data_IF_267611319740
#
_entry.id   IF_267611319740
#
_cell.length_a   1.000
_cell.length_b   1.000
_cell.length_c   1.000
_cell.angle_alpha   90.00
_cell.angle_beta   90.00
_cell.angle_gamma   90.00
#
_symmetry.space_group_name_H-M   'P 1'
#
loop_
_entity.id
_entity.type
_entity.pdbx_description
1 polymer ?
#
# COMPACT_ATOMS: atom_id res chain seq x y z
N UNK A 1 26.88 5.38 -39.34
CA UNK A 1 27.54 6.85 -39.43
C UNK A 1 26.95 7.38 -40.48
N UNK A 2 25.85 8.27 -40.41
CA UNK A 2 25.42 9.21 -41.21
C UNK A 2 23.93 9.34 -41.71
N UNK A 3 23.09 9.91 -40.66
CA UNK A 3 21.57 10.13 -40.27
C UNK A 3 21.40 11.08 -41.95
N UNK A 4 19.70 11.29 -41.63
CA UNK A 4 18.87 11.61 -41.53
C UNK A 4 17.76 11.75 -42.53
N UNK A 5 16.40 11.33 -42.27
CA UNK A 5 15.03 11.96 -42.95
C UNK A 5 14.89 12.36 -44.31
N UNK A 6 14.01 11.56 -45.19
CA UNK A 6 13.40 11.87 -46.20
C UNK A 6 12.40 12.37 -46.42
N UNK A 7 12.28 13.94 -46.50
CA UNK A 7 11.01 14.08 -47.08
C UNK A 7 9.28 13.81 -46.67
N UNK A 8 8.73 14.78 -45.69
CA UNK A 8 7.45 15.36 -45.57
C UNK A 8 7.51 16.47 -46.91
N UNK A 9 6.18 15.72 -47.64
CA UNK A 9 5.59 16.45 -48.31
C UNK A 9 4.37 15.99 -48.70
N UNK A 10 3.46 16.84 -48.17
CA UNK A 10 2.32 17.55 -48.30
C UNK A 10 1.18 16.89 -49.00
N UNK A 11 0.02 16.51 -47.63
CA UNK A 11 -1.27 17.32 -47.51
C UNK A 11 -2.11 17.25 -48.61
N UNK A 12 -3.57 16.38 -48.47
CA UNK A 12 -5.14 16.41 -48.77
C UNK A 12 -5.94 16.50 -47.59
N UNK A 13 -5.88 17.64 -47.22
CA UNK A 13 -7.29 17.98 -46.13
C UNK A 13 -8.07 17.63 -46.81
N UNK A 14 -9.53 16.81 -46.62
CA UNK A 14 -10.64 17.41 -46.85
C UNK A 14 -11.57 15.78 -46.04
N UNK A 15 -12.64 16.13 -44.93
CA UNK A 15 -13.40 17.73 -44.14
C UNK A 15 -14.15 16.96 -43.27
N UNK A 16 -13.88 16.67 -42.35
CA UNK A 16 -14.77 16.27 -41.33
C UNK A 16 -15.35 17.06 -40.63
N UNK A 17 -16.95 17.45 -40.78
CA UNK A 17 -17.53 18.97 -40.16
C UNK A 17 -17.58 19.15 -38.68
N UNK A 18 -17.26 19.98 -38.55
CA UNK A 18 -18.10 20.57 -36.71
C UNK A 18 -19.23 21.36 -37.55
N UNK A 19 -20.11 21.48 -36.04
CA UNK A 19 -19.73 22.46 -35.18
C UNK A 19 -20.47 22.37 -33.95
N UNK A 20 -19.66 22.53 -33.03
CA UNK A 20 -20.94 22.41 -30.82
C UNK A 20 -19.98 22.31 -29.99
N UNK A 21 -19.05 23.81 -29.77
CA UNK A 21 -17.92 23.88 -28.48
C UNK A 21 -19.62 24.35 -27.46
N UNK A 22 -19.30 23.46 -26.89
CA UNK A 22 -19.75 23.84 -25.58
C UNK A 22 -19.25 22.97 -24.04
N UNK A 23 -18.45 23.79 -23.01
CA UNK A 23 -18.24 23.41 -21.53
C UNK A 23 -16.95 22.31 -21.47
N UNK A 24 -15.54 23.27 -21.76
CA UNK A 24 -14.60 23.83 -20.69
C UNK A 24 -15.52 23.31 -19.19
N UNK A 25 -14.74 22.57 -18.59
CA UNK A 25 -15.28 22.54 -17.38
C UNK A 25 -15.77 20.85 -16.47
N UNK A 26 -14.81 20.36 -15.81
CA UNK A 26 -14.56 19.20 -14.54
C UNK A 26 -13.19 19.01 -14.81
N UNK A 27 -12.12 19.47 -13.45
CA UNK A 27 -11.01 19.13 -13.77
C UNK A 27 -11.28 17.87 -12.82
N UNK A 28 -10.50 16.86 -13.18
CA UNK A 28 -10.59 15.13 -12.15
C UNK A 28 -10.31 15.80 -11.02
N UNK A 29 -11.54 15.30 -10.36
CA UNK A 29 -11.44 15.71 -8.90
C UNK A 29 -11.86 14.20 -8.30
N UNK A 30 -11.09 13.26 -8.78
CA UNK A 30 -10.78 12.06 -8.15
C UNK A 30 -10.07 12.14 -7.06
N UNK A 31 -11.24 12.94 -5.95
CA UNK A 31 -10.70 12.46 -4.71
C UNK A 31 -11.49 10.80 -4.17
N UNK A 32 -10.52 9.81 -4.65
CA UNK A 32 -10.74 8.88 -4.26
C UNK A 32 -11.06 9.46 -2.32
N UNK A 33 -12.21 9.11 -2.14
CA UNK A 33 -12.70 9.19 -0.55
C UNK A 33 -11.65 8.46 0.29
N UNK A 34 -10.69 8.86 0.96
CA UNK A 34 -9.64 7.73 1.02
C UNK A 34 -10.77 7.96 3.15
N UNK A 35 -11.40 6.54 2.33
CA UNK A 35 -12.53 6.25 3.57
C UNK A 35 -11.70 5.60 4.89
N UNK A 36 -12.06 6.19 6.03
CA UNK A 36 -11.54 5.67 7.15
C UNK A 36 -12.25 4.43 7.49
N UNK A 37 -12.59 3.68 6.05
CA UNK A 37 -12.88 2.55 6.54
C UNK A 37 -12.08 1.47 6.15
N UNK A 38 -10.91 2.08 5.33
CA UNK A 38 -10.10 1.15 4.83
C UNK A 38 -9.02 1.00 5.64
N UNK A 39 -8.60 2.13 6.41
CA UNK A 39 -6.99 2.21 7.61
C UNK A 39 -7.62 1.74 8.55
N UNK A 40 -8.76 1.80 9.12
CA UNK A 40 -9.14 0.30 10.35
C UNK A 40 -9.17 -0.78 9.87
N UNK A 41 -9.70 -0.99 8.94
CA UNK A 41 -9.68 -2.44 7.95
C UNK A 41 -8.00 -2.94 7.87
N UNK A 42 -7.66 -2.21 7.40
CA UNK A 42 -6.00 -2.72 6.66
C UNK A 42 -5.31 -2.86 8.75
N UNK A 43 -5.80 -1.76 9.45
CA UNK A 43 -4.61 -2.15 10.81
C UNK A 43 -5.27 -3.32 11.49
N UNK A 44 -6.69 -3.78 11.72
CA UNK A 44 -7.50 -5.11 11.78
C UNK A 44 -6.58 -6.59 11.11
N UNK A 45 -6.41 -6.21 9.60
CA UNK A 45 -5.96 -7.23 9.34
C UNK A 45 -4.57 -7.67 9.45
N UNK A 46 -3.73 -6.40 9.67
CA UNK A 46 -2.22 -6.42 10.35
C UNK A 46 -1.92 -6.79 11.83
N UNK A 47 -2.93 -6.83 12.41
CA UNK A 47 -3.33 -6.86 13.84
C UNK A 47 -3.55 -9.04 13.76
N UNK A 48 -4.34 -9.50 12.83
CA UNK A 48 -4.66 -10.52 12.69
C UNK A 48 -3.38 -11.32 12.08
N UNK A 49 -2.11 -10.71 11.18
CA UNK A 49 -1.19 -11.19 10.23
C UNK A 49 -0.15 -11.40 11.70
N UNK A 50 0.25 -10.47 12.61
CA UNK A 50 1.28 -10.15 13.38
C UNK A 50 0.81 -11.67 14.28
N UNK A 51 -0.69 -11.52 14.88
CA UNK A 51 -0.42 -12.52 15.79
C UNK A 51 -0.81 -13.97 15.30
N UNK A 52 -1.34 -14.39 13.30
CA UNK A 52 -0.31 -15.39 12.70
C UNK A 52 1.14 -15.52 12.28
N UNK A 53 1.81 -14.79 12.22
CA UNK A 53 3.24 -14.87 12.50
C UNK A 53 3.62 -15.28 13.62
N UNK A 54 3.03 -14.93 15.06
CA UNK A 54 3.78 -15.45 16.16
C UNK A 54 3.27 -17.04 16.06
N UNK A 55 1.98 -17.24 16.13
CA UNK A 55 1.77 -18.82 16.08
C UNK A 55 2.30 -19.30 14.82
N UNK A 56 2.77 -19.07 13.74
CA UNK A 56 3.59 -19.76 12.90
C UNK A 56 4.98 -19.84 13.33
N UNK A 57 5.75 -19.00 13.98
CA UNK A 57 7.15 -18.95 14.92
C UNK A 57 7.00 -20.52 15.86
N UNK A 58 5.70 -19.81 16.67
CA UNK A 58 5.24 -20.90 17.69
C UNK A 58 6.13 -22.45 16.91
N UNK A 59 4.77 -22.80 15.75
CA UNK A 59 5.08 -24.07 15.22
C UNK A 59 6.37 -24.91 14.88
N UNK A 60 6.95 -23.00 14.21
CA UNK A 60 8.21 -23.53 13.62
C UNK A 60 9.21 -23.97 14.42
N UNK A 61 9.21 -23.67 15.85
CA UNK A 61 9.99 -23.94 17.16
C UNK A 61 9.58 -25.54 17.45
N UNK A 62 8.51 -26.02 17.17
CA UNK A 62 8.10 -27.60 17.65
C UNK A 62 8.56 -28.29 16.63
N UNK A 63 8.04 -27.65 15.26
CA UNK A 63 8.70 -28.59 14.46
C UNK A 63 10.26 -28.71 14.07
N UNK A 64 10.73 -27.68 14.91
CA UNK A 64 12.61 -27.87 14.74
C UNK A 64 12.88 -28.68 15.89
N UNK A 65 12.15 -29.18 17.02
CA UNK A 65 12.54 -29.76 17.86
C UNK A 65 12.21 -31.16 17.65
N UNK A 66 11.29 -31.42 16.88
CA UNK A 66 10.90 -32.92 15.99
C UNK A 66 11.88 -33.11 15.09
N UNK A 67 12.44 -32.32 14.51
CA UNK A 67 13.61 -32.64 13.35
C UNK A 67 13.03 -32.13 11.90
N UNK A 68 11.52 -31.76 11.82
CA UNK A 68 11.02 -31.66 10.84
C UNK A 68 11.22 -29.97 9.87
N UNK A 69 11.85 -28.94 11.42
CA UNK A 69 12.07 -27.67 10.66
C UNK A 69 13.38 -27.50 10.94
N UNK A 70 14.28 -26.73 10.01
CA UNK A 70 15.57 -26.42 10.49
C UNK A 70 16.03 -24.63 11.61
N UNK A 71 16.92 -25.15 12.24
CA UNK A 71 17.31 -23.76 12.77
C UNK A 71 17.08 -22.72 12.04
N UNK A 72 17.61 -22.48 10.98
CA UNK A 72 17.60 -21.56 10.42
C UNK A 72 16.15 -20.75 9.94
N UNK A 73 15.21 -21.58 9.91
CA UNK A 73 13.80 -21.52 9.80
C UNK A 73 13.16 -20.93 10.87
N UNK A 74 13.57 -21.55 12.24
CA UNK A 74 13.08 -20.96 12.90
C UNK A 74 13.64 -20.07 13.63
N UNK A 75 15.09 -19.52 13.34
CA UNK A 75 15.23 -17.65 13.42
C UNK A 75 14.82 -16.59 12.91
N UNK A 76 14.65 -17.38 11.14
CA UNK A 76 13.82 -16.50 10.40
C UNK A 76 12.51 -16.11 10.80
N UNK A 77 11.55 -17.40 10.85
CA UNK A 77 10.42 -17.14 11.39
C UNK A 77 10.41 -16.30 12.77
N UNK A 78 11.40 -16.28 13.76
CA UNK A 78 10.95 -15.54 15.05
C UNK A 78 11.67 -14.07 15.03
N UNK A 79 12.43 -13.71 13.82
CA UNK A 79 12.71 -12.66 13.72
C UNK A 79 11.40 -11.62 12.85
N UNK A 80 11.00 -12.38 12.17
CA UNK A 80 10.15 -11.96 11.03
C UNK A 80 9.13 -11.63 11.93
N UNK A 81 8.73 -12.22 13.14
CA UNK A 81 7.10 -12.27 14.04
C UNK A 81 7.74 -10.89 14.78
N UNK A 82 8.90 -11.17 15.37
CA UNK A 82 9.20 -9.50 16.01
C UNK A 82 9.36 -8.30 15.59
N UNK A 83 9.76 -8.25 14.20
CA UNK A 83 10.17 -7.07 13.28
C UNK A 83 8.38 -6.87 13.12
N UNK A 84 8.10 -7.90 12.34
CA UNK A 84 6.31 -7.35 12.76
C UNK A 84 5.56 -6.81 13.77
N UNK A 85 6.10 -7.54 15.04
CA UNK A 85 5.36 -6.89 16.25
C UNK A 85 6.24 -5.83 16.54
N UNK A 86 7.30 -5.19 16.30
CA UNK A 86 7.80 -3.85 16.49
C UNK A 86 7.10 -2.66 15.60
N UNK A 87 6.88 -3.04 14.61
CA UNK A 87 6.04 -2.16 13.40
C UNK A 87 4.86 -2.20 13.66
N UNK A 88 3.60 -2.76 14.49
CA UNK A 88 2.79 -3.12 14.98
C UNK A 88 2.95 -1.92 16.18
N UNK A 89 3.63 -2.04 16.91
CA UNK A 89 3.84 -0.87 17.95
C UNK A 89 4.23 0.68 17.52
N UNK A 90 4.36 0.51 16.65
CA UNK A 90 5.52 1.84 16.46
C UNK A 90 3.61 2.84 15.76
N UNK A 91 2.78 1.39 15.23
CA UNK A 91 1.50 1.89 14.90
C UNK A 91 0.42 2.70 15.83
N UNK A 92 0.20 1.18 16.98
CA UNK A 92 -0.43 1.77 18.03
C UNK A 92 0.13 3.17 18.69
N UNK A 93 1.41 3.32 18.82
CA UNK A 93 1.98 4.70 19.59
C UNK A 93 1.79 5.89 18.21
N UNK A 94 1.69 5.61 17.54
CA UNK A 94 1.44 7.01 16.78
C UNK A 94 -0.28 7.23 16.55
N UNK A 95 -1.20 6.06 16.67
CA UNK A 95 -2.54 6.39 16.69
C UNK A 95 -2.88 6.65 18.23
N UNK A 96 -2.22 6.30 19.52
CA UNK A 96 -2.68 7.13 20.35
C UNK A 96 -1.99 8.52 20.35
N UNK A 97 -1.10 8.67 19.97
CA UNK A 97 -0.45 10.26 19.88
C UNK A 97 -1.75 11.17 18.52
N UNK A 98 -2.40 10.43 17.73
CA UNK A 98 -3.26 11.14 16.86
C UNK A 98 -4.45 11.38 18.00
N UNK A 99 -5.11 10.11 18.83
CA UNK A 99 -6.43 10.68 19.56
C UNK A 99 -5.85 11.35 20.21
N UNK A 100 -5.22 11.80 21.00
CA UNK A 100 -4.84 12.90 22.01
C UNK A 100 -4.78 14.30 21.43
N UNK A 101 -4.44 14.32 20.36
CA UNK A 101 -4.55 15.28 18.77
C UNK A 101 -5.79 16.20 18.65
N UNK A 102 -6.38 15.13 18.67
CA UNK A 102 -7.88 15.10 18.33
C UNK A 102 -8.11 15.55 19.19
N UNK A 103 -7.79 15.17 20.34
CA UNK A 103 -8.99 15.53 21.94
C UNK A 103 -8.23 17.00 22.15
N UNK A 104 -7.08 17.30 22.19
CA UNK A 104 -6.47 18.36 22.42
C UNK A 104 -7.12 19.33 21.51
N UNK A 105 -7.39 18.92 20.15
CA UNK A 105 -8.03 20.36 18.92
C UNK A 105 -9.36 20.41 19.35
N UNK A 106 -10.20 19.88 20.05
CA UNK A 106 -11.59 20.11 20.60
C UNK A 106 -12.30 20.53 21.62
N UNK A 107 -11.08 21.13 22.24
CA UNK A 107 -11.40 22.13 23.54
C UNK A 107 -11.12 23.33 23.31
#
# INVERSE_FOLDING_TARGET
>A
MSDPLGLVSNNSTQGIAAPGVKGLGTPANGRSAVGGADFKTDLMNQIAEVDRLQQNAEQVKIDAVTGEASLDQVIVATETADTAFRMLLAVRNKLVDAYDEVKNVRV
#
